data_IF_391416773994
#
_entry.id   IF_391416773994
#
_cell.length_a   1.000
_cell.length_b   1.000
_cell.length_c   1.000
_cell.angle_alpha   90.00
_cell.angle_beta   90.00
_cell.angle_gamma   90.00
#
_symmetry.space_group_name_H-M   'P 1'
#
loop_
_entity.id
_entity.type
_entity.pdbx_description
1 polymer ?
#
# COMPACT_ATOMS: atom_id res chain seq x y z
N UNK A 1 15.42 79.25 8.68
CA UNK A 1 14.21 79.57 9.46
C UNK A 1 12.77 79.18 8.57
N UNK A 2 12.01 78.48 9.57
CA UNK A 2 10.80 77.90 8.54
C UNK A 2 11.10 76.47 8.15
N UNK A 3 10.58 75.20 9.14
CA UNK A 3 9.20 74.86 9.65
C UNK A 3 8.19 74.12 8.54
N UNK A 4 8.13 72.83 8.56
CA UNK A 4 7.19 72.16 8.62
C UNK A 4 6.49 71.82 7.19
N UNK A 5 6.08 70.34 6.89
CA UNK A 5 4.72 69.63 7.78
C UNK A 5 4.53 68.36 6.86
N UNK A 6 4.59 67.07 7.07
CA UNK A 6 4.33 65.78 6.43
C UNK A 6 3.04 65.88 6.26
N UNK A 7 2.73 65.09 4.77
CA UNK A 7 1.23 64.82 4.50
C UNK A 7 1.19 63.22 3.76
N UNK A 8 1.17 61.97 4.37
CA UNK A 8 0.70 61.03 3.46
C UNK A 8 -0.41 61.18 3.22
N UNK A 9 -0.77 60.25 1.97
CA UNK A 9 -1.89 60.13 1.08
C UNK A 9 -2.12 58.76 0.08
N UNK A 10 -2.06 57.86 0.32
CA UNK A 10 -2.07 56.69 -0.71
C UNK A 10 -3.47 56.84 -1.79
N UNK A 11 -3.31 56.46 -2.60
CA UNK A 11 -4.17 55.82 -3.67
C UNK A 11 -4.47 54.67 -3.78
N UNK A 12 -5.60 54.41 -3.06
CA UNK A 12 -6.27 52.76 -3.20
C UNK A 12 -5.80 52.25 -5.06
N UNK A 13 -5.41 50.70 -4.77
CA UNK A 13 -5.33 50.02 -5.83
C UNK A 13 -6.70 49.98 -5.84
N UNK A 14 -7.49 49.97 -7.41
CA UNK A 14 -9.01 49.75 -8.04
C UNK A 14 -9.06 48.27 -8.26
N UNK A 15 -9.65 47.38 -7.15
CA UNK A 15 -9.87 45.88 -7.74
C UNK A 15 -10.83 45.95 -8.30
N UNK A 16 -10.92 45.78 -9.39
CA UNK A 16 -11.43 44.94 -10.46
C UNK A 16 -12.30 43.61 -9.91
N UNK A 17 -13.84 43.89 -9.57
CA UNK A 17 -14.81 42.82 -9.38
C UNK A 17 -15.03 42.23 -10.62
N UNK A 18 -14.29 40.94 -10.53
CA UNK A 18 -14.78 40.24 -11.24
C UNK A 18 -16.22 39.36 -11.15
N UNK A 19 -17.56 39.22 -11.55
CA UNK A 19 -18.11 38.30 -11.39
C UNK A 19 -18.35 36.74 -11.85
N UNK A 20 -18.09 36.29 -10.11
CA UNK A 20 -17.96 34.86 -10.31
C UNK A 20 -19.58 34.03 -10.62
N UNK A 21 -20.10 34.35 -11.37
CA UNK A 21 -20.67 33.70 -12.31
C UNK A 21 -20.07 32.16 -12.84
N UNK A 22 -19.56 31.20 -12.57
CA UNK A 22 -18.93 30.19 -12.68
C UNK A 22 -19.83 29.13 -11.81
N UNK A 23 -21.12 28.82 -12.57
CA UNK A 23 -21.84 27.46 -12.28
C UNK A 23 -21.14 25.94 -12.62
N UNK A 24 -21.10 25.21 -11.60
CA UNK A 24 -21.25 23.59 -11.71
C UNK A 24 -19.87 23.18 -11.81
N UNK A 25 -19.71 22.26 -10.57
CA UNK A 25 -19.69 20.93 -10.53
C UNK A 25 -19.87 20.33 -9.11
N UNK A 26 -21.12 20.43 -8.71
CA UNK A 26 -21.26 18.85 -7.23
C UNK A 26 -20.39 18.27 -7.59
N UNK A 27 -19.28 17.97 -6.70
CA UNK A 27 -18.60 16.69 -6.65
C UNK A 27 -19.27 15.52 -5.95
N UNK A 28 -20.36 15.48 -6.16
CA UNK A 28 -20.39 13.49 -6.04
C UNK A 28 -20.04 13.04 -5.16
N UNK A 29 -20.36 12.68 -3.75
CA UNK A 29 -20.02 11.43 -2.71
C UNK A 29 -18.13 10.44 -3.51
N UNK A 30 -17.30 10.91 -3.58
CA UNK A 30 -16.57 9.75 -4.12
C UNK A 30 -16.69 8.66 -3.76
N UNK A 31 -17.06 7.61 -4.95
CA UNK A 31 -17.41 6.44 -4.67
C UNK A 31 -16.27 5.84 -4.39
N UNK A 32 -16.38 5.47 -2.77
CA UNK A 32 -15.34 4.72 -2.07
C UNK A 32 -14.54 3.86 -2.37
N UNK A 33 -13.27 4.21 -2.99
CA UNK A 33 -12.37 3.45 -3.72
C UNK A 33 -11.89 2.17 -2.70
N UNK A 34 -12.39 1.08 -3.85
CA UNK A 34 -12.16 -0.20 -2.97
C UNK A 34 -10.38 -0.28 -2.20
N UNK A 35 -9.87 0.70 -1.14
CA UNK A 35 -9.01 0.60 -0.34
C UNK A 35 -8.81 -0.76 0.05
N UNK A 36 -8.83 -1.79 -0.59
CA UNK A 36 -8.38 -2.98 -0.37
C UNK A 36 -7.89 -3.96 -1.54
N UNK A 37 -6.52 -3.30 -2.51
CA UNK A 37 -6.38 -4.15 -3.23
C UNK A 37 -5.24 -5.37 -2.32
N UNK A 38 -5.86 -6.37 -1.79
CA UNK A 38 -5.38 -7.28 -0.72
C UNK A 38 -4.43 -7.19 -1.31
N UNK A 39 -3.23 -7.72 -0.48
CA UNK A 39 -1.68 -7.80 -0.34
C UNK A 39 -1.70 -9.14 -1.03
N UNK A 40 -0.71 -9.63 -2.22
CA UNK A 40 -1.08 -10.65 -3.23
C UNK A 40 -0.61 -11.78 -2.58
N UNK A 41 -1.84 -12.94 -2.37
CA UNK A 41 -1.90 -14.06 -1.58
C UNK A 41 -2.10 -14.63 -2.96
N UNK A 42 -1.55 -13.86 -4.48
CA UNK A 42 -1.37 -14.49 -5.62
C UNK A 42 -1.22 -16.10 -5.82
N UNK A 43 0.21 -16.65 -5.13
CA UNK A 43 1.05 -17.28 -5.17
C UNK A 43 0.09 -18.71 -3.92
N UNK A 44 -0.32 -18.34 -3.04
CA UNK A 44 -0.95 -19.03 -2.34
C UNK A 44 -2.61 -19.46 -3.10
N UNK A 45 -3.26 -18.82 -3.51
CA UNK A 45 -4.29 -18.81 -4.61
C UNK A 45 -4.09 -19.70 -5.77
N UNK A 46 -3.31 -19.86 -6.65
CA UNK A 46 -2.51 -20.61 -7.27
C UNK A 46 -2.41 -22.10 -6.99
N UNK A 47 -1.86 -22.20 -5.38
CA UNK A 47 -1.69 -23.53 -5.00
C UNK A 47 -3.00 -24.59 -4.90
N UNK A 48 -4.42 -23.57 -4.53
CA UNK A 48 -5.59 -24.09 -4.68
C UNK A 48 -5.91 -24.79 -5.74
N UNK A 49 -5.45 -24.10 -7.04
CA UNK A 49 -6.22 -24.87 -8.18
C UNK A 49 -5.27 -26.10 -8.43
N UNK A 50 -4.39 -26.74 -7.83
CA UNK A 50 -3.81 -27.70 -8.15
C UNK A 50 -4.80 -28.93 -7.74
N UNK A 51 -4.51 -30.26 -8.13
CA UNK A 51 -4.68 -31.40 -7.62
C UNK A 51 -4.26 -31.83 -6.08
N UNK A 52 -4.38 -31.68 -5.36
CA UNK A 52 -3.96 -31.41 -3.83
C UNK A 52 -4.64 -32.50 -3.51
N UNK A 53 -4.42 -33.76 -2.77
CA UNK A 53 -4.50 -34.81 -2.13
C UNK A 53 -5.26 -34.24 -0.67
N UNK A 54 -6.04 -34.57 0.25
CA UNK A 54 -6.29 -33.79 1.39
C UNK A 54 -5.63 -34.17 2.48
N UNK A 55 -4.81 -35.06 2.23
CA UNK A 55 -3.18 -34.82 3.14
C UNK A 55 -2.33 -33.49 2.77
N UNK A 56 -2.42 -32.99 1.50
CA UNK A 56 -1.63 -32.23 1.14
C UNK A 56 -2.37 -30.85 1.93
N UNK A 57 -3.90 -30.85 1.39
CA UNK A 57 -4.69 -29.44 2.01
C UNK A 57 -4.51 -29.29 3.51
N UNK A 58 -4.67 -30.78 3.78
CA UNK A 58 -4.19 -30.54 5.55
C UNK A 58 -2.89 -30.16 6.03
N UNK A 59 -1.46 -30.76 5.62
CA UNK A 59 -0.57 -30.27 5.36
C UNK A 59 -0.28 -28.35 5.29
N UNK A 60 -0.70 -28.25 4.11
CA UNK A 60 -0.74 -26.31 4.22
C UNK A 60 -1.45 -25.39 4.86
N UNK A 61 -2.62 -26.64 5.49
CA UNK A 61 -3.61 -25.58 6.19
C UNK A 61 -2.92 -24.94 7.61
N UNK A 62 -1.57 -26.27 8.25
CA UNK A 62 -1.45 -26.13 9.33
C UNK A 62 -0.16 -25.42 9.00
N UNK A 63 0.66 -24.95 7.86
CA UNK A 63 1.58 -24.06 7.34
C UNK A 63 1.30 -23.01 6.97
N UNK A 64 -0.01 -22.47 6.90
CA UNK A 64 -0.93 -21.42 6.12
C UNK A 64 -1.02 -20.74 7.70
N UNK A 65 -1.62 -21.74 8.40
CA UNK A 65 -1.64 -21.16 10.00
C UNK A 65 -0.29 -20.61 10.93
N UNK A 66 0.84 -21.69 10.92
CA UNK A 66 1.75 -21.15 11.46
C UNK A 66 2.03 -19.73 11.19
N UNK A 67 2.09 -19.51 9.92
CA UNK A 67 2.59 -17.84 9.76
C UNK A 67 1.51 -16.54 9.85
N UNK A 68 -0.01 -17.26 9.74
CA UNK A 68 -0.72 -15.94 9.74
C UNK A 68 -0.94 -15.32 11.12
N UNK A 69 -0.34 -15.80 12.59
CA UNK A 69 -0.03 -14.80 13.60
C UNK A 69 1.03 -13.60 13.44
N UNK A 70 1.83 -14.27 13.05
CA UNK A 70 3.01 -13.19 13.21
C UNK A 70 2.77 -11.96 11.88
N UNK A 71 2.20 -12.77 10.34
CA UNK A 71 2.04 -11.60 9.61
C UNK A 71 0.29 -10.76 9.98
N UNK A 72 -0.30 -11.33 10.87
CA UNK A 72 -1.24 -10.79 11.17
C UNK A 72 -0.75 -9.15 12.57
N UNK A 73 -0.09 -9.70 13.13
CA UNK A 73 0.41 -9.06 14.11
C UNK A 73 1.34 -7.58 13.51
N UNK A 74 2.20 -8.11 12.40
CA UNK A 74 2.88 -6.87 11.37
C UNK A 74 1.85 -6.15 10.75
N UNK A 75 0.64 -6.61 10.39
CA UNK A 75 -0.42 -5.64 9.61
C UNK A 75 -0.74 -4.75 10.62
N UNK A 76 -1.02 -5.50 11.77
CA UNK A 76 -1.67 -4.58 12.85
C UNK A 76 -0.40 -3.70 13.07
N UNK A 77 0.64 -3.62 13.29
CA UNK A 77 1.64 -2.66 13.42
C UNK A 77 1.58 -1.69 12.25
N UNK A 78 1.59 -1.93 11.05
CA UNK A 78 1.30 -1.41 10.06
C UNK A 78 0.31 -0.37 10.02
N UNK A 79 -0.89 -0.88 10.10
CA UNK A 79 -2.11 0.35 10.44
C UNK A 79 -1.57 1.01 11.30
N UNK A 80 -0.70 0.57 12.42
CA UNK A 80 -1.06 2.00 13.58
C UNK A 80 0.30 3.17 12.91
N UNK A 81 1.13 2.65 12.41
CA UNK A 81 2.39 3.21 11.70
C UNK A 81 1.53 4.22 10.47
N UNK A 82 1.19 4.00 9.78
CA UNK A 82 -0.02 4.52 8.54
C UNK A 82 -0.38 5.54 8.97
N UNK A 83 -1.18 5.11 10.41
CA UNK A 83 -2.12 6.44 10.66
C UNK A 83 -1.21 7.82 11.15
N UNK A 84 -0.14 7.12 11.91
CA UNK A 84 0.76 7.87 12.73
C UNK A 84 1.43 8.73 11.74
N UNK A 85 1.96 7.74 10.33
CA UNK A 85 2.42 8.88 9.31
C UNK A 85 1.49 9.58 8.34
N UNK A 86 0.37 9.35 8.72
CA UNK A 86 -0.75 10.06 8.02
C UNK A 86 -1.57 11.82 8.90
N UNK A 87 -0.99 11.96 10.01
CA UNK A 87 -0.88 12.58 11.49
C UNK A 87 0.15 13.34 11.38
N UNK A 88 1.03 12.91 10.98
CA UNK A 88 2.50 13.66 10.74
C UNK A 88 2.87 14.37 9.76
N UNK A 89 1.64 14.11 8.31
CA UNK A 89 1.55 14.68 7.20
C UNK A 89 0.55 15.45 6.98
N UNK A 90 -0.05 15.76 8.29
CA UNK A 90 -0.93 16.76 8.60
C UNK A 90 -0.85 18.03 9.65
N UNK A 91 0.47 17.92 10.13
CA UNK A 91 0.96 18.86 10.87
C UNK A 91 1.96 18.55 10.46
N UNK A 92 2.73 19.90 11.51
CA UNK A 92 3.82 20.67 11.24
C UNK A 92 5.12 19.51 11.72
N UNK A 93 5.28 18.25 11.58
CA UNK A 93 6.19 17.54 12.09
C UNK A 93 7.30 17.80 10.79
N UNK A 94 8.45 17.12 11.14
CA UNK A 94 10.02 17.24 10.67
C UNK A 94 9.54 16.59 9.27
N UNK A 95 10.71 17.05 8.59
CA UNK A 95 10.28 15.54 7.42
C UNK A 95 11.26 14.21 7.65
N UNK A 96 12.41 14.77 8.96
CA UNK A 96 13.07 13.62 9.42
C UNK A 96 12.10 12.48 9.82
N UNK A 97 11.14 12.56 10.36
CA UNK A 97 10.13 11.98 11.39
C UNK A 97 9.26 11.65 10.13
N UNK A 98 8.75 12.25 9.54
CA UNK A 98 7.89 11.36 8.21
C UNK A 98 8.77 10.28 7.57
N UNK A 99 10.13 10.60 7.18
CA UNK A 99 11.16 9.51 6.60
C UNK A 99 11.29 8.27 7.35
N UNK A 100 11.39 8.64 9.21
CA UNK A 100 11.34 7.37 9.59
C UNK A 100 10.53 6.77 10.02
N UNK A 101 9.06 7.24 10.24
CA UNK A 101 7.87 6.40 9.86
C UNK A 101 7.71 5.76 8.40
N UNK A 102 8.03 6.41 8.13
CA UNK A 102 8.11 5.47 6.23
C UNK A 102 9.09 4.56 5.96
N UNK A 103 10.06 4.41 6.49
CA UNK A 103 11.24 3.72 6.85
C UNK A 103 10.82 2.42 7.73
N UNK A 104 9.83 2.61 8.66
CA UNK A 104 9.22 1.75 9.76
C UNK A 104 8.53 0.80 8.85
N UNK A 105 7.64 1.23 8.55
CA UNK A 105 6.56 0.87 7.13
C UNK A 105 7.06 0.20 6.50
N UNK A 106 8.23 0.66 5.75
CA UNK A 106 8.68 -0.31 4.10
C UNK A 106 9.30 -1.45 5.15
N UNK A 107 9.92 -1.63 5.81
CA UNK A 107 10.60 -2.58 7.16
C UNK A 107 9.36 -3.57 7.19
N UNK A 108 7.85 -3.04 8.04
CA UNK A 108 7.56 -4.11 8.36
C UNK A 108 6.45 -4.97 7.00
N UNK A 109 7.10 -4.16 5.56
CA UNK A 109 6.26 -4.76 4.37
C UNK A 109 6.95 -5.88 4.00
N UNK A 110 8.19 -5.60 3.92
CA UNK A 110 9.52 -6.74 4.01
C UNK A 110 9.24 -7.38 4.94
N UNK A 111 9.11 -7.52 5.90
CA UNK A 111 8.75 -8.86 7.32
C UNK A 111 7.88 -9.94 6.59
N UNK A 112 6.37 -8.81 6.36
CA UNK A 112 5.34 -9.61 5.71
C UNK A 112 5.81 -10.59 4.26
N UNK A 113 6.25 -10.18 3.65
CA UNK A 113 7.00 -10.27 2.13
C UNK A 113 7.90 -11.92 2.21
N UNK A 114 8.55 -11.43 3.23
CA UNK A 114 9.71 -12.30 3.56
C UNK A 114 9.01 -13.75 4.19
N UNK A 115 7.74 -13.34 5.87
CA UNK A 115 7.00 -14.96 5.87
C UNK A 115 5.99 -15.26 5.02
N UNK A 116 5.62 -14.67 3.77
CA UNK A 116 5.11 -15.24 2.87
C UNK A 116 6.03 -16.03 1.72
N UNK A 117 7.22 -15.43 1.72
CA UNK A 117 8.22 -16.67 1.28
C UNK A 117 8.47 -17.75 1.61
N UNK A 118 9.04 -17.69 3.36
CA UNK A 118 9.31 -19.09 4.24
C UNK A 118 8.03 -19.78 4.18
N UNK A 119 6.43 -19.32 4.25
CA UNK A 119 5.49 -20.10 4.19
C UNK A 119 5.66 -20.71 2.92
N UNK A 120 5.55 -19.88 1.48
CA UNK A 120 5.78 -20.59 0.15
C UNK A 120 6.74 -21.86 0.11
N UNK A 121 7.88 -21.02 0.54
CA UNK A 121 8.69 -22.38 0.34
C UNK A 121 8.34 -23.95 1.33
N UNK A 122 7.82 -23.87 2.52
CA UNK A 122 7.50 -25.03 3.23
C UNK A 122 6.19 -25.39 2.19
N UNK A 123 5.15 -25.06 1.82
CA UNK A 123 4.69 -25.29 1.02
C UNK A 123 4.88 -26.44 -0.08
N UNK A 124 5.71 -25.92 -0.46
CA UNK A 124 6.31 -26.23 -2.06
C UNK A 124 6.88 -27.58 -1.55
N UNK A 125 7.30 -27.99 -0.51
CA UNK A 125 8.01 -28.90 -0.14
C UNK A 125 6.77 -30.12 -0.21
N UNK A 126 5.06 -29.92 0.49
CA UNK A 126 4.43 -31.03 0.69
C UNK A 126 3.72 -31.24 -0.87
N UNK A 127 4.13 -30.17 -1.62
CA UNK A 127 3.92 -30.70 -3.39
C UNK A 127 4.40 -31.48 -4.07
N UNK A 128 4.22 -32.43 -5.11
CA UNK A 128 5.08 -32.86 -6.00
C UNK A 128 5.49 -32.51 -6.90
N UNK A 129 6.64 -32.97 -7.91
CA UNK A 129 7.64 -32.73 -8.57
C UNK A 129 6.54 -32.36 -9.90
N UNK A 130 5.38 -33.15 -10.51
CA UNK A 130 4.74 -32.86 -11.27
C UNK A 130 3.75 -31.34 -10.75
N UNK A 131 3.17 -30.75 -9.63
CA UNK A 131 2.63 -30.22 -9.20
C UNK A 131 3.22 -29.13 -9.06
N UNK A 132 4.49 -29.10 -9.17
CA UNK A 132 5.59 -27.84 -9.11
C UNK A 132 5.70 -27.09 -10.25
N UNK A 133 5.53 -28.12 -11.31
CA UNK A 133 5.95 -27.97 -12.78
C UNK A 133 4.12 -27.13 -13.18
N UNK A 134 3.26 -27.94 -12.83
CA UNK A 134 1.87 -27.35 -13.12
C UNK A 134 1.83 -26.05 -12.50
N UNK A 135 2.35 -25.59 -11.09
CA UNK A 135 1.92 -24.25 -10.73
C UNK A 135 3.14 -23.24 -11.47
N UNK A 136 4.42 -24.03 -11.62
CA UNK A 136 5.12 -22.92 -12.67
C UNK A 136 4.47 -22.22 -13.62
N UNK A 137 3.68 -22.87 -14.38
CA UNK A 137 2.74 -22.86 -15.60
C UNK A 137 1.67 -21.93 -15.28
N UNK A 138 0.91 -22.31 -14.17
CA UNK A 138 -0.27 -21.27 -13.61
C UNK A 138 0.54 -19.99 -13.45
N UNK A 139 2.03 -19.63 -13.06
CA UNK A 139 2.43 -18.16 -12.45
C UNK A 139 2.51 -17.58 -13.67
N UNK A 140 3.28 -18.87 -15.06
CA UNK A 140 3.42 -18.14 -16.08
C UNK A 140 2.42 -17.22 -17.05
N UNK A 141 1.38 -18.24 -17.01
CA UNK A 141 -0.12 -17.33 -17.42
C UNK A 141 -0.69 -16.27 -16.96
N UNK A 142 -0.38 -16.48 -15.53
CA UNK A 142 -0.97 -14.84 -15.08
C UNK A 142 -0.08 -13.84 -14.98
N UNK A 143 1.27 -13.80 -15.58
CA UNK A 143 2.06 -12.87 -16.38
C UNK A 143 2.68 -12.73 -17.60
N UNK A 144 1.85 -12.48 -18.67
CA UNK A 144 1.75 -12.72 -19.83
C UNK A 144 2.45 -11.95 -20.47
N UNK A 145 2.57 -10.83 -19.64
CA UNK A 145 3.44 -9.45 -20.17
C UNK A 145 5.25 -9.35 -19.07
N UNK A 146 5.87 -9.73 -19.34
CA UNK A 146 7.21 -10.13 -18.76
C UNK A 146 7.78 -8.99 -18.83
N UNK A 147 7.29 -7.81 -18.90
CA UNK A 147 8.16 -6.28 -18.82
C UNK A 147 7.94 -5.76 -17.39
N UNK A 148 7.19 -6.53 -16.72
CA UNK A 148 6.83 -5.89 -15.44
C UNK A 148 6.69 -6.87 -13.95
N UNK A 149 7.03 -8.16 -14.48
CA UNK A 149 7.27 -8.84 -13.06
C UNK A 149 8.44 -9.11 -13.25
N UNK A 150 9.37 -8.48 -12.18
CA UNK A 150 10.98 -8.98 -12.16
C UNK A 150 11.75 -7.46 -12.80
N UNK A 151 11.33 -6.32 -12.84
CA UNK A 151 13.13 -5.82 -12.33
C UNK A 151 13.11 -5.83 -11.06
N UNK A 152 14.31 -5.81 -10.99
CA UNK A 152 15.28 -6.46 -10.20
C UNK A 152 15.63 -5.11 -9.32
#
# INVERSE_FOLDING_TARGET
MALTLAANLVPTATVLSYPQDRLFIAQTSSPQRPESRRVNNSRERLIEQLNLTDDQKSKIAAIRQKYRGQMQKLRETMRSNQQELNSLLSNNASDRDIRSKHQQISRNRQEISNLQFESFLEIRQVLTPAQRTEFSQLMQERCPNSRNCGRQ
#
